data_IF_941219770376
#
_entry.id   IF_941219770376
#
_cell.length_a   1.000
_cell.length_b   1.000
_cell.length_c   1.000
_cell.angle_alpha   90.00
_cell.angle_beta   90.00
_cell.angle_gamma   90.00
#
_symmetry.space_group_name_H-M   'P 1'
#
loop_
_entity.id
_entity.type
_entity.pdbx_description
1 polymer ?
#
# COMPACT_ATOMS: atom_id res chain seq x y z
N UNK A 1 -2.18 8.83 -12.93
CA UNK A 1 -3.42 8.09 -12.05
C UNK A 1 -3.25 7.78 -10.65
N UNK A 2 -3.59 8.00 -10.01
CA UNK A 2 -3.95 7.77 -8.20
C UNK A 2 -3.98 6.43 -7.85
N UNK A 3 -3.00 5.55 -7.78
CA UNK A 3 -2.90 3.97 -7.33
C UNK A 3 -2.65 3.95 -5.97
N UNK A 4 -3.07 3.18 -5.08
CA UNK A 4 -2.79 2.61 -3.84
C UNK A 4 -1.57 1.52 -3.97
N UNK A 5 -0.81 1.18 -3.15
CA UNK A 5 0.56 0.09 -3.43
C UNK A 5 0.75 -0.83 -2.54
N UNK A 6 0.07 -1.74 -2.30
CA UNK A 6 -0.13 -3.01 -0.89
C UNK A 6 1.87 -3.66 -1.19
N UNK A 7 2.40 -3.66 0.05
CA UNK A 7 3.64 -4.21 0.20
C UNK A 7 3.49 -5.20 1.29
N UNK A 8 3.96 -6.39 1.01
CA UNK A 8 3.62 -7.74 1.61
C UNK A 8 5.31 -7.99 1.41
N UNK A 9 6.37 -8.10 2.63
CA UNK A 9 7.64 -8.54 2.24
C UNK A 9 7.97 -8.07 1.13
N UNK A 10 8.54 -8.74 0.09
CA UNK A 10 9.18 -7.99 -0.82
C UNK A 10 8.72 -7.84 -2.38
N UNK A 11 7.40 -8.26 -2.38
CA UNK A 11 6.02 -7.74 -3.17
C UNK A 11 5.30 -6.63 -2.85
N UNK A 12 5.47 -5.97 -4.09
CA UNK A 12 4.85 -4.92 -4.24
C UNK A 12 3.63 -4.80 -5.30
N UNK A 13 2.75 -4.42 -4.66
CA UNK A 13 1.32 -4.88 -5.59
C UNK A 13 0.27 -3.67 -5.82
N UNK A 14 -0.01 -2.93 -7.16
CA UNK A 14 -0.78 -1.90 -6.94
C UNK A 14 -1.97 -2.59 -7.05
N UNK A 15 -3.08 -2.12 -6.04
CA UNK A 15 -4.46 -1.85 -5.64
C UNK A 15 -5.24 -1.48 -7.43
N UNK A 16 -6.18 -2.76 -8.33
CA UNK A 16 -6.95 -2.25 -8.95
C UNK A 16 -8.12 -1.73 -8.13
N UNK A 17 -8.24 0.09 -7.77
CA UNK A 17 -9.34 0.22 -6.84
C UNK A 17 -10.25 1.23 -7.88
N UNK A 18 -10.90 1.35 -8.93
CA UNK A 18 -11.74 2.79 -9.23
C UNK A 18 -10.74 3.71 -10.30
N UNK A 19 -11.72 4.82 -10.07
CA UNK A 19 -10.61 5.64 -10.58
C UNK A 19 -10.87 6.29 -9.18
N UNK A 20 -9.69 7.18 -8.74
CA UNK A 20 -9.65 7.62 -7.19
C UNK A 20 -9.19 8.99 -7.61
N UNK A 21 -9.43 9.91 -6.79
CA UNK A 21 -8.73 11.23 -6.57
C UNK A 21 -7.34 11.12 -5.22
N UNK A 22 -6.96 12.15 -4.95
CA UNK A 22 -6.04 11.79 -3.89
C UNK A 22 -6.75 11.94 -2.60
N UNK A 23 -7.45 12.24 -2.61
CA UNK A 23 -7.83 11.81 -1.07
C UNK A 23 -9.12 11.04 -0.79
N UNK A 24 -9.47 10.49 -1.37
CA UNK A 24 -10.55 9.28 -1.74
C UNK A 24 -8.82 8.03 -1.53
N UNK A 25 -7.93 8.28 -2.08
CA UNK A 25 -7.21 7.06 -2.21
C UNK A 25 -6.00 7.17 -0.75
N UNK A 26 -5.78 8.24 -0.05
CA UNK A 26 -5.73 8.88 1.09
C UNK A 26 -6.34 7.83 2.47
N UNK A 27 -7.55 8.60 2.01
CA UNK A 27 -8.38 7.53 3.02
C UNK A 27 -8.87 6.05 3.00
N UNK A 28 -8.63 5.80 1.86
CA UNK A 28 -8.31 4.50 1.72
C UNK A 28 -7.21 3.81 2.38
N UNK A 29 -5.85 4.54 1.66
CA UNK A 29 -4.80 4.02 2.68
C UNK A 29 -5.01 3.98 4.25
N UNK A 30 -5.30 4.67 4.41
CA UNK A 30 -5.76 5.01 6.18
C UNK A 30 -6.81 3.79 6.81
N UNK A 31 -7.63 3.42 5.70
CA UNK A 31 -8.67 2.32 6.16
C UNK A 31 -7.76 1.06 5.96
N UNK A 32 -7.30 0.49 5.26
CA UNK A 32 -6.49 -0.16 5.22
C UNK A 32 -5.48 -0.75 6.02
N UNK A 33 -5.06 0.39 6.01
CA UNK A 33 -3.61 0.38 7.57
C UNK A 33 -4.01 0.38 8.69
N UNK A 34 -5.81 0.50 9.29
CA UNK A 34 -6.51 0.50 10.46
C UNK A 34 -6.71 -1.12 10.37
N UNK A 35 -7.19 -1.60 9.60
CA UNK A 35 -7.89 -3.02 9.63
C UNK A 35 -6.82 -3.96 9.23
N UNK A 36 -5.58 -3.94 8.92
CA UNK A 36 -4.55 -4.68 8.97
C UNK A 36 -3.94 -4.41 10.31
N UNK A 37 -3.76 -3.50 10.99
CA UNK A 37 -3.20 -3.60 12.70
C UNK A 37 -3.92 -3.77 13.21
N UNK A 38 -5.56 -4.38 13.13
CA UNK A 38 -6.48 -4.66 14.05
C UNK A 38 -6.21 -6.19 13.78
N UNK A 39 -6.61 -6.81 12.28
CA UNK A 39 -6.31 -7.87 12.09
C UNK A 39 -4.74 -9.08 12.81
N UNK A 40 -3.76 -8.08 12.28
CA UNK A 40 -2.43 -8.74 13.34
C UNK A 40 -2.39 -8.08 14.55
N UNK A 41 -3.01 -7.82 15.25
CA UNK A 41 -2.89 -7.10 17.01
C UNK A 41 -2.95 -8.33 17.73
N UNK A 42 -3.37 -9.09 17.30
CA UNK A 42 -3.55 -10.36 18.39
C UNK A 42 -2.45 -11.54 17.66
N UNK A 43 -1.61 -11.29 16.88
CA UNK A 43 -0.59 -12.05 16.78
C UNK A 43 0.61 -11.69 17.33
N UNK A 44 1.47 -12.42 17.76
CA UNK A 44 2.67 -12.51 18.67
C UNK A 44 4.21 -12.01 17.45
N UNK A 45 4.42 -10.82 18.43
CA UNK A 45 5.46 -9.94 17.84
C UNK A 45 6.77 -10.58 16.93
N UNK A 46 6.74 -11.79 16.96
CA UNK A 46 7.47 -12.53 15.82
C UNK A 46 7.19 -12.37 14.25
N UNK A 47 5.83 -12.03 14.14
CA UNK A 47 5.02 -12.30 12.56
C UNK A 47 4.89 -10.93 12.23
N UNK A 48 4.94 -10.20 12.97
CA UNK A 48 4.80 -8.54 12.75
C UNK A 48 5.75 -8.18 11.52
N UNK A 49 7.02 -8.87 10.97
CA UNK A 49 8.11 -8.96 10.07
C UNK A 49 7.32 -8.86 8.22
N UNK A 50 6.15 -9.47 8.76
CA UNK A 50 5.12 -9.67 6.98
C UNK A 50 3.96 -8.60 7.28
N UNK A 51 3.94 -7.87 8.36
CA UNK A 51 2.61 -7.12 8.05
C UNK A 51 2.77 -6.18 7.12
N UNK A 52 1.39 -6.24 6.61
CA UNK A 52 1.45 -5.21 5.39
C UNK A 52 1.74 -3.83 5.17
N UNK A 53 2.21 -3.11 4.53
CA UNK A 53 2.10 -2.20 4.49
C UNK A 53 1.27 -0.95 3.21
N UNK A 54 0.17 -0.19 3.32
CA UNK A 54 -0.17 0.95 1.78
C UNK A 54 0.44 2.06 1.97
N UNK A 55 0.53 2.73 0.75
CA UNK A 55 0.80 3.48 0.32
C UNK A 55 0.70 4.64 -0.95
N UNK A 56 0.42 5.33 -0.94
CA UNK A 56 -0.32 6.14 -2.64
C UNK A 56 0.71 6.45 -3.34
N UNK A 57 0.86 6.43 -4.77
CA UNK A 57 1.25 6.77 -5.44
C UNK A 57 0.57 7.22 -6.50
N UNK A 58 1.43 8.58 -7.44
CA UNK A 58 0.82 8.98 -8.71
C UNK A 58 1.31 8.09 -9.42
N UNK A 59 0.49 7.42 -10.02
CA UNK A 59 0.90 6.45 -11.41
C UNK A 59 1.45 7.59 -12.55
N UNK A 60 2.97 7.61 -12.56
CA UNK A 60 3.62 8.77 -13.43
C UNK A 60 3.65 7.36 -14.62
N UNK A 61 3.71 8.02 -15.69
CA UNK A 61 3.93 7.37 -17.33
C UNK A 61 4.93 7.73 -17.21
N UNK A 62 5.99 7.06 -16.43
CA UNK A 62 7.63 7.40 -16.89
C UNK A 62 8.15 6.56 -15.88
N UNK A 63 8.41 5.44 -16.85
CA UNK A 63 9.45 5.34 -18.11
C UNK A 63 10.85 4.77 -17.16
N UNK A 64 11.54 4.05 -17.19
CA UNK A 64 12.90 3.46 -17.55
C UNK A 64 13.43 4.91 -16.63
N UNK A 65 14.24 5.21 -15.26
CA UNK A 65 15.31 5.60 -14.98
C UNK A 65 15.96 4.73 -14.10
N UNK A 66 16.82 3.96 -15.08
CA UNK A 66 18.60 3.38 -14.14
C UNK A 66 18.91 4.33 -13.44
N UNK A 67 19.48 3.98 -12.89
CA UNK A 67 19.97 4.84 -11.59
C UNK A 67 21.70 3.82 -11.41
N UNK A 68 22.31 4.80 -11.69
CA UNK A 68 23.82 3.84 -11.91
C UNK A 68 24.53 3.04 -10.79
#
# INVERSE_FOLDING_TARGET
MIQIILNYGAVQTPLQIGQLDHDEALIIQRQLTKAVRAVFADMEATTCACMPTYHVTQGDQDGENLHP
#
